data_IF_877508904835
#
_entry.id   IF_877508904835
#
_cell.length_a   1.000
_cell.length_b   1.000
_cell.length_c   1.000
_cell.angle_alpha   90.00
_cell.angle_beta   90.00
_cell.angle_gamma   90.00
#
_symmetry.space_group_name_H-M   'P 1'
#
loop_
_entity.id
_entity.type
_entity.pdbx_description
1 polymer ?
#
# COMPACT_ATOMS: atom_id res chain seq x y z
N UNK A 1 -8.72 25.47 23.62
CA UNK A 1 -8.44 25.47 22.33
C UNK A 1 -6.83 24.35 21.62
N UNK A 2 -6.20 24.51 22.47
CA UNK A 2 -5.46 22.76 22.88
C UNK A 2 -6.14 22.13 22.40
N UNK A 3 -6.88 21.65 23.17
CA UNK A 3 -8.24 19.95 23.06
C UNK A 3 -8.11 20.01 21.62
N UNK A 4 -8.33 20.75 20.56
CA UNK A 4 -8.79 20.09 19.69
C UNK A 4 -8.12 19.97 18.33
N UNK A 5 -6.16 20.01 18.76
CA UNK A 5 -5.33 19.65 18.24
C UNK A 5 -5.16 18.22 18.75
N UNK A 6 -5.25 17.95 19.25
CA UNK A 6 -4.91 16.68 20.04
C UNK A 6 -6.12 15.47 19.21
N UNK A 7 -7.18 15.71 19.08
CA UNK A 7 -8.72 15.06 18.32
C UNK A 7 -8.31 14.63 16.67
N UNK A 8 -7.55 16.11 16.37
CA UNK A 8 -7.30 15.68 14.81
C UNK A 8 -6.07 15.20 14.30
N UNK A 9 -5.29 15.21 15.39
CA UNK A 9 -4.05 14.29 15.17
C UNK A 9 -4.10 12.65 15.74
N UNK A 10 -4.76 12.44 16.26
CA UNK A 10 -5.08 10.99 16.69
C UNK A 10 -5.84 10.32 15.44
N UNK A 11 -5.77 10.86 13.70
CA UNK A 11 -6.07 9.80 13.11
C UNK A 11 -4.77 10.22 11.62
N UNK A 12 -3.97 10.31 12.40
CA UNK A 12 -2.45 10.00 11.52
C UNK A 12 -1.99 8.72 11.93
N UNK A 13 -3.02 7.34 10.84
CA UNK A 13 -2.31 5.86 10.97
C UNK A 13 -1.12 5.82 11.15
N UNK A 14 -0.63 5.36 11.85
CA UNK A 14 0.48 5.13 12.50
C UNK A 14 1.20 4.04 11.38
N UNK A 15 1.58 4.17 9.93
CA UNK A 15 2.10 3.08 9.10
C UNK A 15 3.42 4.25 8.35
N UNK A 16 4.62 2.77 9.08
CA UNK A 16 6.20 3.31 8.75
C UNK A 16 6.35 3.04 7.56
N UNK A 17 5.35 2.32 6.44
CA UNK A 17 5.38 2.47 5.03
C UNK A 17 4.43 2.59 4.42
N UNK A 18 4.43 3.31 3.27
CA UNK A 18 3.52 3.06 2.02
C UNK A 18 4.02 2.68 0.26
N UNK A 19 3.00 2.17 -0.41
CA UNK A 19 3.04 1.91 -1.60
C UNK A 19 1.92 2.17 -2.90
N UNK A 20 2.13 2.38 -3.27
CA UNK A 20 0.83 2.66 -4.23
C UNK A 20 0.75 1.25 -5.06
N UNK A 21 -0.54 1.05 -5.79
CA UNK A 21 -1.03 -0.05 -6.36
C UNK A 21 -1.33 0.32 -7.90
N UNK A 22 -0.19 0.22 -8.91
CA UNK A 22 -0.90 0.97 -10.50
C UNK A 22 -0.99 -0.33 -11.38
N UNK A 23 -1.55 -0.54 -11.62
CA UNK A 23 -2.34 -0.88 -13.38
C UNK A 23 -1.42 -1.12 -13.87
N UNK A 24 -1.67 -1.90 -14.93
CA UNK A 24 -0.42 -1.98 -16.64
C UNK A 24 -0.69 -0.64 -17.60
N UNK A 25 -1.54 -0.11 -16.99
CA UNK A 25 -2.40 1.60 -18.19
C UNK A 25 -1.81 2.72 -16.76
N UNK A 26 -1.02 2.68 -16.49
CA UNK A 26 -0.28 4.04 -15.48
C UNK A 26 -1.24 4.41 -13.99
N UNK A 27 -2.38 3.79 -13.88
CA UNK A 27 -3.49 4.29 -13.36
C UNK A 27 -3.04 3.48 -11.89
N UNK A 28 -3.21 5.14 -10.89
CA UNK A 28 -3.14 4.27 -9.81
C UNK A 28 -4.65 3.45 -8.76
N UNK A 29 -4.69 2.32 -8.89
CA UNK A 29 -5.58 1.44 -8.15
C UNK A 29 -5.80 0.83 -6.80
N UNK A 30 -5.49 1.80 -5.94
CA UNK A 30 -4.70 1.09 -4.56
C UNK A 30 -3.63 1.32 -3.87
N UNK A 31 -3.70 0.77 -2.89
CA UNK A 31 -2.23 1.33 -1.75
C UNK A 31 -1.87 -0.12 -0.91
N UNK A 32 -0.92 -0.42 -0.45
CA UNK A 32 -0.25 -0.81 0.43
C UNK A 32 0.11 -0.54 1.44
N UNK A 33 -0.18 -0.22 2.60
CA UNK A 33 0.66 0.55 4.29
C UNK A 33 1.28 -0.42 4.84
N UNK A 34 2.26 -0.20 5.54
CA UNK A 34 2.84 -1.33 5.89
C UNK A 34 3.39 -0.65 7.75
N UNK A 35 3.06 -2.00 8.44
CA UNK A 35 3.52 -1.34 9.83
C UNK A 35 4.67 -2.07 10.13
N UNK A 36 5.55 -1.81 10.83
CA UNK A 36 6.50 -2.69 11.71
C UNK A 36 6.03 -2.55 13.08
N UNK A 37 6.35 -3.91 13.67
CA UNK A 37 5.72 -5.36 14.68
C UNK A 37 6.90 -5.55 15.05
N UNK A 38 6.62 -6.21 16.31
CA UNK A 38 8.05 -6.84 17.06
C UNK A 38 8.51 -8.88 16.44
N UNK A 39 7.39 -8.95 15.39
CA UNK A 39 8.01 -9.85 14.85
C UNK A 39 7.32 -10.14 13.60
N UNK A 40 7.96 -9.16 13.04
CA UNK A 40 7.66 -8.57 11.54
C UNK A 40 6.46 -7.28 10.89
N UNK A 41 6.58 -7.09 9.68
CA UNK A 41 5.88 -6.38 8.81
C UNK A 41 4.49 -6.50 8.60
N UNK A 42 3.49 -6.23 9.45
CA UNK A 42 1.82 -6.11 8.66
C UNK A 42 1.60 -5.06 7.37
N UNK A 43 1.26 -6.24 6.74
CA UNK A 43 1.07 -5.44 5.31
C UNK A 43 -0.55 -5.28 5.35
N UNK A 44 -1.13 -3.97 5.24
CA UNK A 44 -2.53 -4.12 4.50
C UNK A 44 -2.67 -3.60 3.30
N UNK A 45 -3.40 -4.29 2.59
CA UNK A 45 -3.66 -3.69 1.01
C UNK A 45 -5.01 -3.43 1.02
N UNK A 46 -5.31 -2.79 0.15
CA UNK A 46 -6.47 -2.26 -0.45
C UNK A 46 -6.33 -1.97 -2.11
N UNK A 47 -7.07 -2.80 -2.65
CA UNK A 47 -7.01 -2.49 -4.24
C UNK A 47 -8.34 -2.41 -4.62
N UNK A 48 -8.41 -2.03 -6.04
CA UNK A 48 -9.94 -1.89 -6.95
C UNK A 48 -10.05 -2.25 -8.21
N UNK A 49 -10.80 -2.58 -8.63
CA UNK A 49 -10.53 -2.94 -10.32
C UNK A 49 -9.84 -4.79 -10.71
N UNK A 50 -9.80 -5.29 -9.65
CA UNK A 50 -9.36 -6.71 -9.48
C UNK A 50 -10.40 -7.43 -10.15
N UNK A 51 -9.82 -8.70 -10.58
CA UNK A 51 -10.95 -9.43 -11.38
C UNK A 51 -11.41 -10.19 -10.81
N UNK A 52 -12.80 -10.38 -10.49
CA UNK A 52 -13.67 -10.65 -9.72
C UNK A 52 -13.51 -12.36 -9.63
N UNK A 53 -13.60 -12.84 -8.72
CA UNK A 53 -14.22 -14.35 -8.21
C UNK A 53 -11.91 -15.59 -9.04
N UNK A 54 -11.29 -14.19 -8.98
CA UNK A 54 -9.72 -15.07 -9.04
C UNK A 54 -8.98 -14.51 -7.73
N UNK A 55 -8.08 -15.58 -7.78
CA UNK A 55 -6.66 -16.03 -6.59
C UNK A 55 -5.65 -15.14 -7.46
N UNK A 56 -5.51 -14.42 -7.09
CA UNK A 56 -3.97 -13.56 -7.38
C UNK A 56 -3.01 -13.48 -6.20
N UNK A 57 -1.46 -13.72 -6.81
CA UNK A 57 -0.41 -13.61 -6.19
C UNK A 57 0.06 -12.17 -5.35
N UNK A 58 0.56 -12.19 -4.62
CA UNK A 58 1.13 -11.09 -3.70
C UNK A 58 2.27 -11.32 -3.35
N UNK A 59 3.37 -10.83 -4.02
CA UNK A 59 4.73 -10.55 -3.53
C UNK A 59 5.69 -9.06 -3.33
N UNK A 60 6.40 -9.21 -2.46
CA UNK A 60 7.94 -8.40 -2.50
C UNK A 60 8.75 -8.50 -3.11
N UNK A 61 8.98 -7.46 -3.95
CA UNK A 61 10.31 -7.72 -5.12
C UNK A 61 11.56 -6.76 -4.18
N UNK A 62 12.55 -6.83 -4.96
CA UNK A 62 13.94 -6.68 -3.66
C UNK A 62 13.88 -4.92 -4.70
N UNK A 63 13.44 -4.41 -5.57
CA UNK A 63 13.45 -2.92 -6.09
C UNK A 63 12.10 -2.37 -6.05
N UNK A 64 12.42 -0.92 -5.44
CA UNK A 64 11.04 -0.29 -5.50
C UNK A 64 10.74 0.51 -6.54
N UNK A 65 10.94 -0.18 -7.87
CA UNK A 65 10.63 0.48 -8.99
C UNK A 65 9.63 -0.25 -10.13
N UNK A 66 8.23 0.58 -9.52
CA UNK A 66 6.87 -0.02 -10.58
C UNK A 66 6.91 0.38 -11.95
N UNK A 67 7.43 0.56 -13.00
CA UNK A 67 7.15 0.98 -14.61
C UNK A 67 6.30 -0.06 -14.87
N UNK A 68 5.17 0.53 -15.49
CA UNK A 68 4.33 -0.55 -16.27
C UNK A 68 4.76 -0.30 -18.07
N UNK A 69 4.69 -1.36 -18.31
CA UNK A 69 3.04 -2.32 -18.33
C UNK A 69 3.38 -3.59 -18.27
N UNK A 70 4.90 -3.84 -17.92
CA UNK A 70 4.94 -5.26 -17.37
C UNK A 70 5.63 -5.54 -15.85
N UNK A 71 6.30 -4.18 -15.37
CA UNK A 71 6.63 -4.37 -14.11
C UNK A 71 7.73 -5.15 -13.78
N UNK A 72 8.64 -5.41 -14.61
CA UNK A 72 9.83 -5.82 -15.07
C UNK A 72 11.41 -5.42 -14.48
N UNK A 73 10.83 -4.19 -13.90
CA UNK A 73 11.88 -3.48 -12.76
C UNK A 73 11.79 -3.42 -11.64
N UNK A 74 11.38 -4.25 -11.05
CA UNK A 74 10.82 -4.47 -9.69
C UNK A 74 11.79 -5.49 -9.08
#
# INVERSE_FOLDING_TARGET
MLELIVFTFLLLTDYDGEAELMNKDGNVVGKALLKETPHGVLIYVEATGLPPSSELAFHIHEKGLCEPPDFQTA
#
